data_IF_985432562168
#
_entry.id   IF_985432562168
#
_cell.length_a   1.000
_cell.length_b   1.000
_cell.length_c   1.000
_cell.angle_alpha   90.00
_cell.angle_beta   90.00
_cell.angle_gamma   90.00
#
_symmetry.space_group_name_H-M   'P 1'
#
loop_
_entity.id
_entity.type
_entity.pdbx_description
1 polymer ?
#
# COMPACT_ATOMS: atom_id res chain seq x y z
N UNK A 1 23.57 1.47 -4.83
CA UNK A 1 21.77 0.72 -5.03
C UNK A 1 21.44 0.96 -4.17
N UNK A 2 20.08 1.76 -4.31
CA UNK A 2 19.15 2.19 -3.15
C UNK A 2 18.15 1.32 -3.47
N UNK A 3 18.33 0.03 -3.07
CA UNK A 3 16.72 -1.10 -2.66
C UNK A 3 15.41 -0.33 -2.00
N UNK A 4 14.99 1.04 -3.32
CA UNK A 4 13.65 1.43 -2.41
C UNK A 4 12.66 0.34 -2.32
N UNK A 5 12.11 0.07 -0.54
CA UNK A 5 11.09 -0.84 -0.66
C UNK A 5 10.08 0.33 -0.28
N UNK A 6 8.91 -0.02 -1.16
CA UNK A 6 7.94 1.20 -1.01
C UNK A 6 6.76 0.55 -0.50
N UNK A 7 5.92 1.14 0.56
CA UNK A 7 4.68 0.67 1.01
C UNK A 7 3.69 1.34 0.85
N UNK A 8 2.55 0.66 0.56
CA UNK A 8 1.64 0.88 -0.27
C UNK A 8 0.51 0.76 0.96
N UNK A 9 -0.54 1.24 0.99
CA UNK A 9 -1.58 1.27 2.37
C UNK A 9 -3.01 0.50 1.57
N UNK A 10 -3.26 -0.49 2.04
CA UNK A 10 -4.37 -1.33 1.55
C UNK A 10 -5.66 -1.62 2.24
N UNK A 11 -6.92 -1.56 1.71
CA UNK A 11 -8.21 -1.04 2.02
C UNK A 11 -8.91 -2.01 3.77
N UNK A 12 -8.26 -2.84 4.17
CA UNK A 12 -8.23 -3.73 5.01
C UNK A 12 -7.20 -4.21 5.94
N UNK A 13 -6.49 -3.10 6.44
CA UNK A 13 -5.71 -2.93 7.99
C UNK A 13 -4.33 -3.89 7.44
N UNK A 14 -4.10 -4.03 5.84
CA UNK A 14 -2.96 -4.62 5.30
C UNK A 14 -2.29 -4.12 4.74
N UNK A 15 -1.13 -3.69 4.97
CA UNK A 15 -0.36 -3.37 4.24
C UNK A 15 0.39 -3.79 3.13
N UNK A 16 0.38 -3.11 1.96
CA UNK A 16 1.09 -3.64 1.08
C UNK A 16 1.92 -3.16 0.82
N UNK A 17 3.30 -4.07 0.57
CA UNK A 17 4.63 -3.64 0.40
C UNK A 17 5.37 -3.99 -0.99
N UNK A 18 5.67 -3.30 -1.81
CA UNK A 18 6.18 -3.67 -3.08
C UNK A 18 7.80 -3.84 -3.39
N UNK A 19 8.05 -5.07 -3.22
CA UNK A 19 9.74 -5.12 -3.50
C UNK A 19 10.13 -5.92 -4.23
N UNK A 20 11.32 -5.27 -5.47
CA UNK A 20 11.42 -6.08 -7.03
C UNK A 20 10.29 -6.12 -7.12
N UNK A 21 9.38 -5.38 -7.60
CA UNK A 21 8.15 -5.75 -8.67
C UNK A 21 7.08 -6.42 -8.41
N UNK A 22 7.73 -7.06 -6.66
CA UNK A 22 6.44 -8.26 -6.14
C UNK A 22 5.47 -7.35 -5.13
N UNK A 23 4.63 -7.99 -5.27
CA UNK A 23 3.42 -7.51 -4.41
C UNK A 23 3.53 -8.41 -3.22
N UNK A 24 3.58 -7.69 -1.74
CA UNK A 24 3.47 -8.70 -0.74
C UNK A 24 2.30 -8.31 0.30
N UNK A 25 2.07 -8.74 0.98
CA UNK A 25 1.03 -8.53 2.56
C UNK A 25 2.05 -8.82 3.27
N UNK A 26 0.80 -8.45 4.69
CA UNK A 26 1.52 -8.60 5.86
C UNK A 26 0.91 -9.79 6.57
N UNK A 27 2.16 -10.95 6.42
CA UNK A 27 1.81 -12.38 7.28
C UNK A 27 1.45 -12.42 8.58
N UNK A 28 2.85 -11.65 9.54
CA UNK A 28 2.98 -11.90 10.66
C UNK A 28 3.81 -11.38 11.48
N UNK A 29 3.50 -10.62 12.75
CA UNK A 29 4.96 -10.00 13.51
C UNK A 29 5.38 -10.72 14.10
N UNK A 30 6.63 -11.20 13.87
CA UNK A 30 7.47 -12.26 14.73
C UNK A 30 7.37 -11.92 16.15
N UNK A 31 7.60 -12.98 16.97
CA UNK A 31 8.20 -12.64 18.62
C UNK A 31 9.50 -11.67 18.82
N UNK A 32 10.42 -11.36 17.97
CA UNK A 32 11.57 -10.74 17.49
C UNK A 32 10.65 -9.40 17.38
N UNK A 33 9.61 -8.98 17.18
CA UNK A 33 9.09 -7.56 16.77
C UNK A 33 9.10 -7.22 15.22
N UNK A 34 9.85 -8.20 14.64
CA UNK A 34 10.18 -8.13 12.90
C UNK A 34 8.98 -8.48 12.32
N UNK A 35 8.47 -7.98 10.97
CA UNK A 35 7.47 -7.91 10.34
C UNK A 35 7.62 -9.12 9.11
N UNK A 36 6.95 -10.10 9.16
CA UNK A 36 6.80 -11.22 8.00
C UNK A 36 5.61 -10.53 7.04
N UNK A 37 6.42 -10.76 5.68
CA UNK A 37 5.34 -10.59 5.12
C UNK A 37 5.64 -11.40 3.54
N UNK A 38 4.48 -11.95 2.99
CA UNK A 38 4.01 -12.97 1.90
C UNK A 38 4.00 -12.40 0.96
N UNK A 39 4.09 -13.04 -0.56
CA UNK A 39 4.12 -12.83 -1.67
C UNK A 39 2.44 -12.63 -1.37
N UNK A 40 1.63 -11.71 -2.70
CA UNK A 40 0.25 -12.17 -2.55
C UNK A 40 -0.55 -12.99 -3.24
N UNK A 41 0.25 -13.48 -4.39
CA UNK A 41 0.30 -14.97 -4.96
C UNK A 41 0.40 -15.64 -4.34
N UNK A 42 -1.16 -16.93 -4.25
CA UNK A 42 -1.28 -17.80 -3.18
C UNK A 42 -0.45 -19.06 -3.33
N UNK A 43 0.17 -19.09 -4.41
CA UNK A 43 0.95 -20.48 -5.03
C UNK A 43 2.49 -19.92 -5.20
N UNK A 44 2.85 -18.85 -4.56
CA UNK A 44 3.99 -18.53 -3.96
C UNK A 44 4.29 -18.34 -2.79
N UNK A 45 5.62 -19.24 -2.60
CA UNK A 45 6.25 -18.97 -1.63
C UNK A 45 7.54 -18.22 -0.95
N UNK A 46 7.32 -17.13 -1.85
CA UNK A 46 8.73 -16.14 -1.69
C UNK A 46 7.94 -15.12 -0.37
N UNK A 47 8.75 -14.91 0.05
CA UNK A 47 8.50 -13.93 1.50
C UNK A 47 9.91 -13.02 1.97
N UNK A 48 9.53 -11.55 2.25
CA UNK A 48 10.60 -11.04 3.14
C UNK A 48 10.13 -10.69 4.47
N UNK A 49 11.40 -10.11 5.31
CA UNK A 49 11.23 -9.56 6.49
C UNK A 49 11.56 -8.13 6.90
N UNK A 50 10.78 -7.22 7.16
CA UNK A 50 11.65 -5.94 7.49
C UNK A 50 11.57 -6.37 9.18
N UNK A 51 12.06 -5.12 9.93
CA UNK A 51 12.12 -4.57 11.24
C UNK A 51 10.66 -4.50 11.30
N UNK A 52 10.70 -4.30 12.98
CA UNK A 52 9.31 -3.25 13.61
C UNK A 52 8.79 -2.01 12.86
N UNK A 53 10.38 -1.19 12.85
CA UNK A 53 9.77 0.02 11.80
C UNK A 53 9.61 0.07 10.70
N UNK A 54 9.61 -1.13 9.92
CA UNK A 54 9.92 -1.08 8.22
C UNK A 54 10.73 -0.83 7.34
N UNK A 55 11.72 -0.23 7.94
CA UNK A 55 12.87 0.22 6.90
C UNK A 55 13.70 0.09 6.76
N UNK A 56 14.11 -1.33 7.22
CA UNK A 56 14.91 -2.10 7.11
C UNK A 56 14.67 -3.44 6.49
N UNK A 57 14.84 -4.77 5.28
CA UNK A 57 14.87 -5.93 5.10
C UNK A 57 15.67 -6.20 6.28
N UNK A 58 15.40 -7.49 6.83
CA UNK A 58 15.65 -8.59 8.24
C UNK A 58 16.46 -9.60 7.04
N UNK A 59 15.40 -10.08 6.42
CA UNK A 59 15.51 -11.43 5.92
C UNK A 59 14.87 -11.17 4.21
N UNK A 60 15.08 -12.06 3.54
CA UNK A 60 14.21 -12.45 2.24
C UNK A 60 14.46 -13.78 1.54
N UNK A 61 13.48 -14.22 1.40
CA UNK A 61 13.44 -15.44 0.45
C UNK A 61 12.69 -15.31 -0.78
N UNK A 62 13.45 -15.13 -1.73
CA UNK A 62 13.46 -15.07 -2.95
C UNK A 62 12.93 -15.94 -4.09
N UNK A 63 12.00 -16.94 -3.98
CA UNK A 63 11.33 -18.00 -4.82
C UNK A 63 10.08 -17.61 -5.56
N UNK A 64 10.25 -16.67 -6.44
CA UNK A 64 8.80 -16.41 -7.06
C UNK A 64 9.14 -17.32 -7.79
N UNK A 65 7.65 -17.86 -8.75
CA UNK A 65 7.09 -18.76 -8.97
C UNK A 65 6.62 -18.12 -10.16
N UNK A 66 6.30 -16.43 -10.37
CA UNK A 66 5.72 -16.19 -11.39
C UNK A 66 6.25 -14.94 -11.48
N UNK A 67 5.72 -13.97 -12.66
CA UNK A 67 6.92 -13.28 -13.00
C UNK A 67 6.00 -11.80 -12.53
N UNK A 68 7.44 -10.63 -12.26
CA UNK A 68 7.14 -9.06 -11.58
C UNK A 68 6.06 -8.37 -12.87
N UNK A 69 5.79 -7.71 -11.43
CA UNK A 69 4.60 -6.50 -11.69
C UNK A 69 5.43 -5.74 -13.54
N UNK A 70 4.90 -5.70 -13.86
CA UNK A 70 5.36 -4.58 -15.16
C UNK A 70 4.95 -2.99 -14.39
N UNK A 71 6.45 -2.10 -14.97
CA UNK A 71 6.36 -0.72 -14.66
C UNK A 71 4.94 -0.11 -14.69
N UNK A 72 4.02 -0.27 -15.71
CA UNK A 72 3.13 0.58 -16.00
C UNK A 72 2.11 0.23 -14.65
N UNK A 73 1.81 -0.93 -13.70
CA UNK A 73 1.24 -1.78 -13.11
C UNK A 73 1.35 -1.16 -11.97
N UNK A 74 3.03 -0.70 -11.76
CA UNK A 74 3.59 -0.59 -10.54
C UNK A 74 3.33 1.16 -10.33
N UNK A 75 3.49 1.85 -11.61
CA UNK A 75 2.89 2.93 -11.37
C UNK A 75 1.52 3.64 -11.29
N UNK A 76 0.57 2.46 -11.69
CA UNK A 76 -0.72 2.66 -11.00
C UNK A 76 -1.09 2.37 -10.05
N UNK A 77 -0.55 0.97 -8.94
CA UNK A 77 -0.51 1.40 -7.71
C UNK A 77 0.17 2.59 -7.12
N UNK A 78 0.79 3.03 -7.34
CA UNK A 78 1.40 4.41 -6.62
C UNK A 78 0.36 5.68 -6.87
N UNK A 79 -0.16 5.63 -8.19
CA UNK A 79 -1.51 6.56 -8.37
C UNK A 79 -2.78 6.32 -7.75
N UNK A 80 -2.88 4.94 -7.37
CA UNK A 80 -4.26 4.58 -5.99
C UNK A 80 -3.29 4.87 -5.15
N UNK A 81 -2.10 4.40 -3.78
CA UNK A 81 -1.77 5.27 -3.35
C UNK A 81 -1.98 6.33 -2.59
N UNK A 82 -1.47 7.43 -4.17
CA UNK A 82 -1.67 8.79 -3.97
C UNK A 82 -3.03 9.27 -3.43
N UNK A 83 -3.92 8.34 -4.28
CA UNK A 83 -5.58 9.09 -4.37
C UNK A 83 -6.24 8.61 -2.95
N UNK A 84 -5.58 7.73 -2.59
CA UNK A 84 -6.53 7.08 -1.37
C UNK A 84 -5.91 8.01 -0.19
N UNK A 85 -4.26 8.16 0.26
CA UNK A 85 -3.83 9.21 1.21
C UNK A 85 -4.43 10.57 1.06
N UNK A 86 -4.59 11.35 -0.26
CA UNK A 86 -5.74 12.57 -0.62
C UNK A 86 -6.99 12.54 -0.39
N UNK A 87 -7.71 11.62 -0.18
CA UNK A 87 -9.42 10.65 -0.09
C UNK A 87 -9.13 10.90 1.41
N UNK A 88 -8.21 10.28 1.88
CA UNK A 88 -8.47 10.11 3.35
C UNK A 88 -7.84 11.46 4.55
N UNK A 89 -7.19 12.43 3.57
CA UNK A 89 -6.48 14.01 4.38
C UNK A 89 -7.77 14.78 4.04
N UNK A 90 -8.66 15.30 3.11
CA UNK A 90 -10.12 15.99 2.83
C UNK A 90 -10.81 15.12 2.40
N UNK A 91 -11.85 15.04 3.00
CA UNK A 91 -13.04 14.49 2.63
C UNK A 91 -14.09 15.24 1.86
N UNK A 92 -13.92 16.03 1.59
CA UNK A 92 -14.63 17.78 0.95
C UNK A 92 -14.11 17.49 -0.43
N UNK A 93 -12.93 16.88 -0.78
CA UNK A 93 -12.79 16.74 -2.12
C UNK A 93 -13.25 15.17 -3.16
N UNK A 94 -14.16 15.91 -4.36
CA UNK A 94 -14.55 14.56 -5.08
C UNK A 94 -13.35 13.67 -5.43
N UNK A 95 -14.52 12.79 -5.15
CA UNK A 95 -13.23 11.39 -5.83
C UNK A 95 -12.63 11.50 -7.29
N UNK A 96 -13.31 11.90 -7.94
CA UNK A 96 -13.23 12.32 -9.30
C UNK A 96 -11.90 12.84 -9.83
N UNK A 97 -12.08 14.18 -8.82
CA UNK A 97 -10.64 15.32 -9.04
C UNK A 97 -9.52 14.84 -8.23
N UNK A 98 -9.39 14.00 -7.27
CA UNK A 98 -8.36 13.45 -7.10
C UNK A 98 -7.82 12.52 -8.32
N UNK A 99 -8.72 11.67 -8.50
CA UNK A 99 -8.02 10.51 -9.78
C UNK A 99 -7.52 11.25 -10.60
N UNK A 100 -8.27 12.44 -11.19
CA UNK A 100 -7.66 12.78 -12.60
C UNK A 100 -7.00 13.73 -12.12
N UNK A 101 -6.21 14.40 -10.94
CA UNK A 101 -5.47 15.03 -10.97
C UNK A 101 -4.23 13.60 -10.80
N UNK A 102 -4.09 13.09 -9.48
CA UNK A 102 -3.17 12.11 -9.92
C UNK A 102 -2.79 11.40 -11.09
N UNK A 103 -4.12 11.15 -12.00
CA UNK A 103 -3.72 10.26 -13.29
C UNK A 103 -3.11 11.02 -13.98
N UNK A 104 -3.17 12.74 -14.12
CA UNK A 104 -2.54 13.77 -15.32
C UNK A 104 -0.77 13.44 -14.59
N UNK A 105 -0.50 13.12 -13.38
CA UNK A 105 1.07 13.13 -12.95
C UNK A 105 1.62 11.97 -13.91
N UNK A 106 0.76 10.70 -13.97
CA UNK A 106 1.25 9.30 -14.75
C UNK A 106 1.19 8.79 -16.19
N UNK A 107 2.21 9.17 -16.81
CA UNK A 107 2.94 9.07 -18.27
C UNK A 107 2.39 8.07 -18.71
N UNK A 108 2.24 6.66 -17.78
CA UNK A 108 1.56 4.94 -18.37
C UNK A 108 0.00 5.12 -18.27
N UNK A 109 -0.86 6.32 -18.02
CA UNK A 109 -2.11 6.54 -17.37
C UNK A 109 -3.05 5.89 -18.40
N UNK A 110 -3.70 5.32 -18.36
CA UNK A 110 -5.05 5.01 -19.54
C UNK A 110 -6.63 5.52 -18.98
N UNK A 111 -7.31 5.57 -19.93
CA UNK A 111 -8.53 6.09 -19.89
C UNK A 111 -9.21 4.99 -18.96
N UNK A 112 -9.00 3.55 -19.10
CA UNK A 112 -9.66 2.45 -18.37
C UNK A 112 -9.10 2.66 -16.96
N UNK A 113 -8.18 3.38 -16.59
CA UNK A 113 -7.14 3.72 -15.00
C UNK A 113 -8.63 4.33 -14.36
N UNK A 114 -9.13 5.56 -14.66
CA UNK A 114 -10.01 5.97 -14.14
C UNK A 114 -10.92 5.06 -13.29
N UNK A 115 -11.97 4.03 -14.20
CA UNK A 115 -12.98 3.16 -13.65
C UNK A 115 -12.00 2.26 -12.50
N UNK A 116 -10.73 1.76 -12.63
CA UNK A 116 -9.96 1.38 -11.77
C UNK A 116 -9.92 1.94 -10.27
N UNK A 117 -9.40 2.86 -10.27
CA UNK A 117 -8.77 3.77 -9.12
C UNK A 117 -10.39 4.02 -8.61
N UNK A 118 -11.05 4.46 -8.79
CA UNK A 118 -12.63 4.52 -8.15
C UNK A 118 -13.32 3.58 -7.88
N UNK A 119 -12.96 2.18 -7.83
CA UNK A 119 -13.76 1.20 -7.23
C UNK A 119 -12.93 1.30 -5.78
N UNK A 120 -11.62 1.72 -6.04
CA UNK A 120 -10.91 1.78 -4.91
C UNK A 120 -10.85 2.89 -3.25
N UNK A 121 -11.03 3.91 -4.51
CA UNK A 121 -11.52 5.55 -3.71
C UNK A 121 -13.14 5.36 -2.76
N UNK A 122 -13.65 5.25 -3.44
CA UNK A 122 -15.22 5.45 -3.19
C UNK A 122 -15.34 4.69 -1.36
N UNK A 123 -14.97 3.64 -1.35
CA UNK A 123 -14.89 2.62 -0.29
C UNK A 123 -13.90 3.70 0.59
N UNK A 124 -13.75 4.84 0.88
CA UNK A 124 -12.68 5.28 1.55
C UNK A 124 -13.78 5.62 2.94
N UNK A 125 -14.80 6.91 2.45
CA UNK A 125 -16.01 6.69 3.20
C UNK A 125 -17.02 5.97 4.01
N UNK A 126 -16.63 4.80 3.71
CA UNK A 126 -16.87 3.42 4.45
C UNK A 126 -16.25 2.86 5.73
N UNK A 127 -14.65 3.59 5.68
CA UNK A 127 -13.88 2.76 6.43
C UNK A 127 -13.42 3.91 7.35
N UNK A 128 -13.94 5.92 7.24
CA UNK A 128 -13.74 6.74 7.81
C UNK A 128 -13.80 6.64 9.42
N UNK A 129 -14.65 5.66 9.99
CA UNK A 129 -14.78 5.69 11.85
C UNK A 129 -13.88 5.23 12.32
N UNK A 130 -12.72 3.76 11.40
CA UNK A 130 -11.84 3.31 11.97
C UNK A 130 -10.28 3.83 11.87
N UNK A 131 -10.56 4.72 11.00
CA UNK A 131 -9.26 5.74 11.08
C UNK A 131 -9.03 6.54 12.56
N UNK A 132 -10.09 7.39 12.89
CA UNK A 132 -9.90 8.24 13.18
C UNK A 132 -10.10 7.33 15.24
N UNK A 133 -10.52 6.35 15.21
CA UNK A 133 -9.94 5.47 16.24
C UNK A 133 -8.80 5.40 16.78
N UNK A 134 -7.87 5.02 15.67
CA UNK A 134 -6.40 4.31 15.66
C UNK A 134 -5.61 5.64 15.59
N UNK A 135 -5.80 6.95 15.71
CA UNK A 135 -5.27 8.21 15.48
C UNK A 135 -5.10 8.76 16.87
N UNK A 136 -6.36 8.57 17.47
CA UNK A 136 -6.54 9.03 18.77
C UNK A 136 -5.48 8.43 19.81
N UNK A 137 -5.88 6.89 19.82
CA UNK A 137 -5.35 6.25 20.26
C UNK A 137 -3.20 5.77 20.45
N UNK A 138 -2.75 6.80 19.08
CA UNK A 138 -1.39 7.08 19.10
C UNK A 138 -0.89 8.40 19.99
N UNK A 139 -1.67 9.52 19.22
CA UNK A 139 -1.73 10.84 20.13
C UNK A 139 -1.90 10.64 21.57
N UNK A 140 -3.14 9.93 22.09
CA UNK A 140 -3.36 10.08 23.84
C UNK A 140 -1.81 9.40 24.74
N UNK A 141 -1.05 8.18 23.83
CA UNK A 141 0.18 8.02 24.30
C UNK A 141 1.29 8.72 24.55
N UNK A 142 1.54 9.69 24.17
CA UNK A 142 2.30 11.19 24.39
C UNK A 142 1.89 12.17 25.01
N UNK A 143 0.74 11.88 26.17
CA UNK A 143 0.20 13.27 26.95
C UNK A 143 -0.07 12.67 28.08
N UNK A 144 0.92 11.47 28.57
CA UNK A 144 0.63 11.73 29.74
C UNK A 144 2.35 11.86 30.72
#
# INVERSE_FOLDING_TARGET
MHLSVVFYMCQLHQYMNIFRYFKYHVSRTLVSGDISWRCVKKTCSAYVKTNSSKTKLTKIKDSHTHDPETEENLNLLDVQGRCKRKACEDLTLRPNKIIRTELSTCSTAKNSDVHNIRKYTENVEKYYPQFLNHSTKQLNRFLI
#
